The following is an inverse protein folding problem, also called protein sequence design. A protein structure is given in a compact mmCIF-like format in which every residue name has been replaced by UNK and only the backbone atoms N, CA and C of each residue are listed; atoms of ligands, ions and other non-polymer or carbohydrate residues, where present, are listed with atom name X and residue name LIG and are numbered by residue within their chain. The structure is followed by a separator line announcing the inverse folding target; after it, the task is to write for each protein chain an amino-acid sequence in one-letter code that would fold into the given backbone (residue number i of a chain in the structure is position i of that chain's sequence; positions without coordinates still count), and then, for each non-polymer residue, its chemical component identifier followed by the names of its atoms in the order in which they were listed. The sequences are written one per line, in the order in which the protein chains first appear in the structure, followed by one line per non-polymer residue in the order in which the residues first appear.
data_IF_468221367326
#
_entry.id   IF_468221367326
#
_cell.length_a   1.000
_cell.length_b   1.000
_cell.length_c   1.000
_cell.angle_alpha   90.00
_cell.angle_beta   90.00
_cell.angle_gamma   90.00
#
_symmetry.space_group_name_H-M   'P 1'
#
loop_
_entity.id
_entity.type
_entity.pdbx_description
1 polymer ?
#
# COMPACT_ATOMS: atom_id res chain seq x y z
N UNK A 1 -0.73 -8.53 10.36
CA UNK A 1 -0.69 -8.42 8.56
C UNK A 1 -0.17 -6.87 8.17
N UNK A 2 1.28 -6.64 7.27
CA UNK A 2 1.88 -5.75 6.93
C UNK A 2 0.35 -5.47 5.52
N UNK A 3 -0.11 -4.27 5.02
CA UNK A 3 -0.85 -3.85 4.09
C UNK A 3 -0.50 -3.28 3.54
N UNK A 4 0.11 -3.72 2.11
CA UNK A 4 0.43 -2.39 1.01
C UNK A 4 -0.34 -1.72 0.28
N UNK A 5 -0.48 -0.58 0.22
CA UNK A 5 -1.18 0.29 -0.72
C UNK A 5 0.19 0.65 -2.18
N UNK A 6 -0.65 0.06 -3.08
CA UNK A 6 0.02 0.60 -3.89
C UNK A 6 -0.12 0.75 -4.95
N UNK A 7 0.32 1.93 -5.67
CA UNK A 7 -0.29 3.26 -6.70
C UNK A 7 0.65 2.58 -8.20
N UNK A 8 -0.73 2.60 -9.28
CA UNK A 8 -0.18 1.91 -10.65
C UNK A 8 0.27 2.97 -11.48
N UNK A 9 -0.15 4.36 -10.77
CA UNK A 9 0.85 5.27 -11.38
C UNK A 9 2.24 5.34 -11.94
N UNK A 10 2.66 4.73 -10.77
CA UNK A 10 4.74 4.39 -10.93
C UNK A 10 4.23 2.85 -10.61
N UNK A 11 4.61 2.16 -12.29
CA UNK A 11 4.36 1.16 -12.29
C UNK A 11 5.61 0.03 -11.69
N UNK A 12 5.39 -0.95 -11.03
CA UNK A 12 6.04 -2.25 -10.12
C UNK A 12 5.76 -3.58 -10.81
N UNK A 13 6.58 -4.47 -10.42
CA UNK A 13 6.37 -5.78 -11.04
C UNK A 13 5.25 -6.43 -10.67
N UNK A 14 4.54 -5.80 -9.40
CA UNK A 14 3.49 -6.62 -8.77
C UNK A 14 1.98 -5.46 -8.18
N UNK A 15 2.09 -4.64 -9.28
CA UNK A 15 1.06 -4.05 -9.15
C UNK A 15 1.01 -2.02 -9.35
N UNK A 16 2.23 -1.57 -8.44
CA UNK A 16 2.39 -0.36 -7.95
C UNK A 16 3.62 -0.08 -7.49
N UNK A 17 4.00 1.39 -6.92
CA UNK A 17 4.45 1.53 -5.71
C UNK A 17 4.04 1.81 -4.85
N UNK A 18 4.56 1.45 -3.87
CA UNK A 18 4.45 1.22 -1.94
C UNK A 18 3.91 2.92 -1.62
N UNK A 19 2.91 3.16 -1.86
CA UNK A 19 2.34 4.92 -1.55
C UNK A 19 2.00 5.12 0.19
N UNK A 20 1.64 4.14 0.77
CA UNK A 20 0.92 3.90 2.00
C UNK A 20 0.92 2.69 2.37
N UNK A 21 0.81 2.25 3.46
CA UNK A 21 0.86 1.05 4.25
C UNK A 21 0.39 1.66 5.61
N UNK A 22 -0.57 -0.08 6.17
CA UNK A 22 -1.19 -0.48 7.16
C UNK A 22 -0.29 -1.45 7.70
N UNK A 23 -1.24 -1.71 9.25
CA UNK A 23 -1.28 -2.86 9.87
C UNK A 23 -2.75 -3.06 10.19
N UNK A 24 -2.80 -4.55 10.02
CA UNK A 24 -3.94 -5.40 10.07
C UNK A 24 -3.93 -6.38 11.55
N UNK A 25 -4.53 -6.90 12.48
CA UNK A 25 -4.24 -7.32 13.55
C UNK A 25 -5.07 -8.73 13.28
N UNK A 26 -5.58 -9.78 13.16
CA UNK A 26 -6.59 -10.83 12.64
C UNK A 26 -6.28 -11.55 14.31
N UNK A 27 -7.40 -11.41 14.99
CA UNK A 27 -7.58 -12.08 16.05
C UNK A 27 -9.06 -13.07 16.36
N UNK A 28 -8.59 -14.43 16.29
CA UNK A 28 -10.32 -15.18 16.70
C UNK A 28 -11.16 -14.84 15.86
N UNK A 29 -11.05 -14.51 14.53
CA UNK A 29 -12.29 -14.08 13.06
C UNK A 29 -12.46 -12.95 13.23
N UNK A 30 -12.06 -12.10 14.74
CA UNK A 30 -12.12 -10.21 14.80
C UNK A 30 -10.69 -9.53 13.84
N UNK A 31 -11.35 -8.70 12.90
CA UNK A 31 -10.31 -7.88 12.47
C UNK A 31 -10.16 -6.50 12.55
N UNK A 32 -8.98 -6.30 13.21
CA UNK A 32 -8.59 -5.11 13.84
C UNK A 32 -7.72 -3.93 12.97
N UNK A 33 -8.09 -3.01 12.38
CA UNK A 33 -7.00 -2.30 11.62
C UNK A 33 -6.52 -1.02 13.01
N UNK A 34 -4.95 -1.45 12.62
CA UNK A 34 -3.89 -0.28 13.07
C UNK A 34 -3.81 0.64 12.30
N UNK A 35 -2.98 1.84 12.55
CA UNK A 35 -3.30 3.01 11.69
C UNK A 35 -2.51 2.63 10.54
N UNK A 36 -3.04 4.30 9.36
CA UNK A 36 -3.09 3.84 8.28
C UNK A 36 -1.47 4.91 8.52
N UNK A 37 -0.41 4.86 7.13
CA UNK A 37 0.81 5.57 6.94
C UNK A 37 1.49 5.94 5.73
N UNK A 38 1.91 7.13 5.60
CA UNK A 38 2.72 7.43 4.60
C UNK A 38 3.89 6.64 4.22
N UNK A 39 4.47 6.10 2.95
CA UNK A 39 6.05 5.62 3.08
C UNK A 39 6.68 6.62 3.46
N UNK A 40 6.50 8.03 3.88
CA UNK A 40 7.47 8.60 4.02
C UNK A 40 8.18 8.31 5.65
N UNK A 41 7.46 7.76 5.92
CA UNK A 41 7.97 7.44 7.78
C UNK A 41 8.71 6.37 7.59
N UNK A 42 8.91 5.19 6.35
CA UNK A 42 9.62 4.30 6.51
C UNK A 42 11.01 4.78 5.98
N UNK A 43 12.18 4.19 6.81
CA UNK A 43 13.92 4.33 6.26
C UNK A 43 14.39 3.33 5.63
N UNK A 44 14.63 3.89 4.61
CA UNK A 44 15.21 3.17 3.54
C UNK A 44 16.41 2.01 4.22
N UNK A 45 17.57 0.93 3.74
CA UNK A 45 18.12 0.22 3.89
C UNK A 45 19.47 0.48 2.74
N UNK A 46 20.57 0.49 3.68
CA UNK A 46 21.98 0.51 3.07
C UNK A 46 21.89 -0.76 1.67
N UNK A 47 21.24 -1.66 1.95
CA UNK A 47 21.22 -2.76 1.03
C UNK A 47 19.74 -3.61 0.79
N UNK A 48 19.78 -4.53 0.48
CA UNK A 48 18.65 -5.11 0.25
C UNK A 48 18.35 -6.55 1.20
N UNK A 49 17.39 -6.39 2.01
CA UNK A 49 17.29 -7.21 3.24
C UNK A 49 17.15 -8.41 3.37
N UNK A 50 16.90 -8.94 1.86
CA UNK A 50 16.71 -10.24 1.58
C UNK A 50 17.56 -10.58 0.11
N UNK A 51 18.56 -11.74 0.08
CA UNK A 51 18.90 -12.18 -0.84
C UNK A 51 17.76 -13.44 -1.36
N UNK A 52 17.53 -13.01 -2.58
CA UNK A 52 16.60 -13.36 -3.53
C UNK A 52 17.75 -14.47 -4.67
N UNK A 53 18.91 -14.75 -4.35
CA UNK A 53 19.38 -15.16 -5.68
C UNK A 53 20.03 -14.27 -6.44
N UNK A 54 21.13 -15.03 -7.51
CA UNK A 54 22.12 -13.99 -7.96
C UNK A 54 21.24 -13.35 -9.06
N UNK A 55 19.77 -13.90 -10.13
CA UNK A 55 19.80 -13.76 -10.05
C UNK A 55 18.86 -12.47 -10.49
N UNK A 56 18.14 -12.28 -9.52
CA UNK A 56 17.63 -11.53 -8.94
C UNK A 56 18.44 -10.07 -8.72
N UNK A 57 19.58 -10.34 -7.94
CA UNK A 57 20.53 -9.56 -7.77
C UNK A 57 21.07 -8.78 -8.75
N UNK A 58 21.04 -9.56 -9.88
CA UNK A 58 22.00 -9.13 -11.65
C UNK A 58 20.52 -8.21 -11.93
N UNK A 59 19.21 -9.05 -11.69
CA UNK A 59 18.41 -7.81 -12.43
C UNK A 59 17.82 -6.44 -11.78
N UNK A 60 17.85 -6.53 -10.29
CA UNK A 60 17.36 -5.23 -9.40
C UNK A 60 18.80 -4.92 -8.89
N UNK A 61 19.95 -5.29 -8.29
CA UNK A 61 21.04 -4.71 -8.15
C UNK A 61 20.64 -4.39 -6.41
N UNK A 62 21.05 -2.90 -6.60
CA UNK A 62 20.69 -2.12 -4.76
C UNK A 62 19.27 -1.97 -4.78
N UNK A 63 18.44 -1.71 -5.66
CA UNK A 63 17.23 -0.79 -5.39
C UNK A 63 16.01 -1.59 -4.79
N UNK A 64 15.85 -2.76 -4.53
CA UNK A 64 15.40 -3.45 -3.26
C UNK A 64 15.67 -3.04 -1.84
N UNK A 65 16.72 -2.38 -1.98
CA UNK A 65 17.30 -1.72 -0.22
C UNK A 65 15.95 -0.40 0.01
N UNK A 66 15.32 0.02 -1.21
CA UNK A 66 14.13 1.11 -0.85
C UNK A 66 13.10 0.13 -1.00
N UNK A 67 12.28 0.64 0.14
CA UNK A 67 10.79 0.39 0.27
C UNK A 67 9.85 0.07 -0.73
N UNK A 68 10.30 1.09 -1.59
CA UNK A 68 9.04 1.42 -2.81
C UNK A 68 9.45 0.57 -4.00
N UNK A 69 10.55 -0.15 -3.48
CA UNK A 69 10.93 -0.67 -4.99
C UNK A 69 11.38 -2.28 -4.56
N UNK A 70 10.89 -2.86 -3.03
CA UNK A 70 10.56 -4.00 -2.46
C UNK A 70 10.21 -4.81 -3.44
N UNK A 71 9.23 -4.28 -4.18
CA UNK A 71 8.42 -5.35 -5.43
C UNK A 71 8.43 -4.82 -6.89
N UNK A 72 9.80 -4.79 -7.41
CA UNK A 72 10.11 -5.09 -8.61
C UNK A 72 9.51 -6.13 -9.26
N UNK A 73 9.95 -6.76 -8.84
CA UNK A 73 9.62 -8.13 -9.24
C UNK A 73 7.89 -8.56 -9.33
N UNK A 74 7.69 -9.41 -10.69
CA UNK A 74 6.24 -9.76 -10.64
C UNK A 74 5.88 -10.94 -9.58
N UNK A 75 6.56 -11.62 -8.98
CA UNK A 75 6.73 -12.49 -8.07
C UNK A 75 6.16 -11.99 -6.51
N UNK A 76 5.02 -11.79 -6.57
CA UNK A 76 4.10 -11.13 -4.88
C UNK A 76 5.05 -11.86 -4.18
N UNK A 77 5.32 -13.16 -3.78
CA UNK A 77 6.35 -13.90 -2.55
C UNK A 77 6.98 -12.91 -2.45
N UNK A 78 8.20 -13.09 -3.28
CA UNK A 78 9.48 -11.73 -3.35
C UNK A 78 9.17 -10.48 -2.32
N UNK A 79 8.34 -9.85 -2.91
CA UNK A 79 7.65 -8.59 -2.71
C UNK A 79 7.12 -8.89 -0.80
N UNK A 80 6.55 -9.94 -1.02
CA UNK A 80 6.41 -10.07 0.82
C UNK A 80 6.99 -10.31 1.26
N UNK A 81 8.11 -11.17 1.61
CA UNK A 81 9.26 -11.13 2.35
C UNK A 81 10.59 -10.44 1.91
N UNK A 82 10.37 -9.55 1.41
CA UNK A 82 11.25 -7.96 1.43
C UNK A 82 10.42 -7.58 2.53
N UNK A 83 9.00 -7.02 2.31
CA UNK A 83 8.76 -6.16 2.89
C UNK A 83 7.96 -6.36 4.81
N UNK A 84 7.92 -7.94 4.72
CA UNK A 84 7.75 -8.44 6.22
C UNK A 84 9.23 -8.24 6.75
N UNK A 85 10.53 -8.52 6.48
CA UNK A 85 11.60 -9.08 6.62
C UNK A 85 11.77 -7.40 7.31
N UNK A 86 11.61 -6.23 5.92
CA UNK A 86 12.33 -5.05 6.22
C UNK A 86 11.23 -4.22 7.58
N UNK A 87 10.11 -4.29 7.64
CA UNK A 87 8.97 -4.37 8.72
C UNK A 87 9.94 -4.62 10.35
N UNK A 88 9.98 -6.06 9.79
CA UNK A 88 10.56 -6.76 11.50
C UNK A 88 12.11 -5.95 11.83
N UNK A 89 13.00 -5.73 10.35
CA UNK A 89 14.47 -5.20 10.58
C UNK A 89 14.12 -3.56 11.25
N UNK A 90 13.31 -2.74 10.84
CA UNK A 90 13.15 -1.58 11.49
C UNK A 90 12.33 -1.31 12.35
N UNK A 91 10.99 -2.29 13.21
CA UNK A 91 10.54 -2.04 14.16
C UNK A 91 10.79 -3.05 15.21
N UNK A 92 11.43 -4.03 15.13
CA UNK A 92 11.48 -5.37 16.18
C UNK A 92 9.87 -6.31 15.88
N UNK A 93 9.27 -5.78 15.53
CA UNK A 93 8.02 -6.17 15.24
C UNK A 93 7.80 -7.46 13.64
N UNK A 94 6.90 -9.02 14.18
CA UNK A 94 6.91 -9.79 13.16
C UNK A 94 5.19 -9.66 12.50
N UNK A 95 5.29 -9.40 11.35
CA UNK A 95 3.70 -10.05 10.90
C UNK A 95 3.72 -11.17 10.07
N UNK A 96 2.32 -11.54 10.29
CA UNK A 96 1.90 -12.76 9.90
C UNK A 96 1.99 -13.14 8.04
N UNK A 97 1.37 -11.93 7.65
CA UNK A 97 1.83 -11.82 6.01
C UNK A 97 1.54 -10.35 5.63
N UNK A 98 1.66 -10.25 4.11
CA UNK A 98 1.78 -8.96 3.55
C UNK A 98 0.25 -9.29 2.19
N UNK A 99 -0.15 -8.35 2.15
CA UNK A 99 -1.59 -7.84 1.85
C UNK A 99 -1.27 -6.41 0.87
N UNK A 100 -1.66 -6.68 -0.47
CA UNK A 100 -1.22 -5.62 -1.22
C UNK A 100 -2.41 -5.33 -2.12
N UNK A 101 -2.92 -3.96 -2.12
CA UNK A 101 -3.85 -3.39 -2.44
C UNK A 101 -3.37 -2.10 -3.33
N UNK A 102 -4.46 -2.46 -4.55
CA UNK A 102 -4.04 -1.32 -5.59
C UNK A 102 -5.15 -0.65 -5.93
N UNK A 103 -4.97 0.30 -6.70
CA UNK A 103 -6.73 1.63 -6.98
C UNK A 103 -7.52 0.24 -7.39
N UNK A 104 -7.31 -0.62 -8.33
CA UNK A 104 -8.27 -1.68 -8.77
C UNK A 104 -9.04 -2.63 -8.06
N UNK A 105 -8.09 -2.24 -6.84
CA UNK A 105 -8.96 -3.05 -5.36
C UNK A 105 -9.72 -2.12 -4.50
N UNK A 106 -9.21 -0.80 -4.63
CA UNK A 106 -9.87 -0.41 -3.98
C UNK A 106 -11.70 0.28 -4.75
N UNK A 107 -11.27 0.58 -5.92
CA UNK A 107 -12.34 0.01 -6.76
C UNK A 107 -13.46 -1.01 -6.38
N UNK A 108 -12.92 -2.15 -6.80
CA UNK A 108 -13.63 -3.15 -6.50
C UNK A 108 -14.56 -3.14 -4.84
N UNK A 109 -13.54 -2.70 -3.67
CA UNK A 109 -14.29 -2.42 -2.67
C UNK A 109 -15.20 -1.29 -2.30
N UNK A 110 -15.00 -0.05 -3.11
CA UNK A 110 -16.14 0.49 -3.05
C UNK A 110 -17.60 0.08 -4.21
N UNK A 111 -17.22 -0.39 -5.38
CA UNK A 111 -18.32 -1.11 -5.27
C UNK A 111 -19.62 -2.44 -4.64
N UNK A 112 -18.38 -2.92 -3.69
CA UNK A 112 -19.11 -3.77 -2.53
C UNK A 112 -19.77 -3.04 -1.47
N UNK A 113 -18.80 -2.05 -1.08
CA UNK A 113 -19.36 -1.18 0.33
C UNK A 113 -19.98 0.34 0.21
N UNK A 114 -20.25 0.33 -1.04
CA UNK A 114 -20.78 1.88 -1.48
C UNK A 114 -19.77 3.00 -1.65
N UNK A 115 -20.45 4.20 -2.11
CA UNK A 115 -19.37 5.32 -1.91
C UNK A 115 -18.71 5.87 -1.27
N UNK A 116 -17.51 6.66 -1.43
CA UNK A 116 -16.82 7.39 -0.21
C UNK A 116 -16.62 8.47 -0.76
N UNK A 117 -16.20 9.51 0.65
CA UNK A 117 -16.07 10.78 0.58
C UNK A 117 -14.95 11.21 0.65
N UNK A 118 -14.17 11.81 -0.04
CA UNK A 118 -12.92 12.07 0.31
C UNK A 118 -12.52 13.21 1.33
N UNK A 119 -11.36 13.46 2.07
CA UNK A 119 -11.67 14.79 2.55
C UNK A 119 -11.49 16.24 1.79
N UNK A 120 -11.15 16.43 0.93
CA UNK A 120 -11.66 17.54 0.02
C UNK A 120 -12.70 17.21 -0.53
N UNK A 121 -13.28 16.81 0.21
CA UNK A 121 -15.52 16.47 -0.35
C UNK A 121 -15.59 15.62 -1.59
N UNK A 122 -15.24 15.16 -2.64
CA UNK A 122 -15.17 14.30 -3.54
C UNK A 122 -15.49 13.28 -3.29
N UNK A 123 -16.66 12.84 -4.02
CA UNK A 123 -17.37 11.65 -3.78
C UNK A 123 -17.11 11.04 -4.97
N UNK A 124 -16.24 9.38 -4.02
CA UNK A 124 -15.43 8.45 -4.97
C UNK A 124 -16.89 7.29 -4.78
N UNK A 125 -16.78 6.96 -6.08
CA UNK A 125 -17.36 6.04 -6.51
C UNK A 125 -16.64 4.53 -7.18
N UNK A 126 -17.00 3.84 -7.70
CA UNK A 126 -16.28 2.54 -8.64
C UNK A 126 -16.14 3.34 -10.05
N UNK A 127 -16.94 3.84 -10.25
CA UNK A 127 -16.13 4.42 -11.65
C UNK A 127 -14.66 5.62 -11.65
N UNK A 128 -14.95 6.37 -10.67
CA UNK A 128 -14.04 7.58 -10.65
C UNK A 128 -12.75 7.25 -9.58
N UNK A 129 -13.34 6.26 -8.77
CA UNK A 129 -12.00 6.34 -7.89
C UNK A 129 -10.23 5.94 -8.50
N UNK A 130 -10.50 5.18 -9.88
CA UNK A 130 -9.54 5.02 -10.38
C UNK A 130 -8.96 6.41 -10.98
N UNK A 131 -9.28 6.95 -11.34
CA UNK A 131 -9.05 7.87 -12.17
C UNK A 131 -8.68 9.31 -11.10
N UNK A 132 -9.47 9.23 -10.41
CA UNK A 132 -9.33 10.15 -9.16
C UNK A 132 -8.00 10.53 -8.26
N UNK A 133 -8.00 8.92 -7.54
CA UNK A 133 -6.86 8.82 -7.03
C UNK A 133 -5.38 8.44 -7.72
N UNK A 134 -5.19 8.14 -8.77
CA UNK A 134 -4.20 7.84 -10.00
C UNK A 134 -3.90 9.01 -11.06
N UNK A 135 -4.61 9.99 -11.04
CA UNK A 135 -4.73 10.88 -12.08
C UNK A 135 -4.34 12.56 -11.46
N UNK A 136 -6.16 12.50 -11.08
CA UNK A 136 -6.79 13.94 -10.68
C UNK A 136 -6.12 14.40 -9.43
N UNK A 137 -5.56 13.87 -8.69
CA UNK A 137 -5.35 14.32 -7.03
C UNK A 137 -3.70 14.64 -7.43
N UNK A 138 -3.00 14.28 -8.65
CA UNK A 138 -1.45 14.72 -8.82
C UNK A 138 -1.51 15.99 -9.54
N UNK A 139 -2.54 16.22 -9.91
CA UNK A 139 -2.99 17.33 -10.52
C UNK A 139 -3.30 18.45 -9.47
N UNK A 140 -4.10 18.90 -8.59
CA UNK A 140 -4.71 18.94 -7.75
C UNK A 140 -3.86 19.42 -6.39
N UNK A 141 -2.94 18.56 -5.99
CA UNK A 141 -1.91 18.80 -5.18
C UNK A 141 -0.76 18.51 -5.69
N UNK A 142 -0.33 18.98 -6.87
CA UNK A 142 0.85 19.16 -7.65
C UNK A 142 2.03 19.52 -6.51
N UNK A 143 1.64 20.81 -6.12
CA UNK A 143 2.81 21.45 -5.14
C UNK A 143 2.75 20.74 -3.50
N UNK A 144 2.02 20.11 -2.83
CA UNK A 144 1.77 19.91 -1.80
C UNK A 144 1.65 18.12 -1.78
N UNK A 145 3.20 17.34 -2.05
CA UNK A 145 2.80 16.10 -1.54
C UNK A 145 2.68 15.18 -0.54
N UNK A 146 2.19 16.23 0.44
CA UNK A 146 2.17 15.61 1.89
C UNK A 146 0.38 15.62 1.95
N UNK A 147 -0.45 16.76 1.60
CA UNK A 147 -1.61 16.50 1.13
C UNK A 147 -2.28 15.59 0.88
N UNK A 148 -1.41 15.52 -0.60
CA UNK A 148 -2.59 14.37 -1.27
C UNK A 148 -1.67 12.68 -1.17
N UNK A 149 -0.68 12.57 0.00
CA UNK A 149 -0.40 11.33 0.60
C UNK A 149 -1.29 11.03 1.63
N UNK A 150 -1.99 11.88 2.40
CA UNK A 150 -2.66 12.12 3.35
C UNK A 150 -4.03 12.10 2.98
N UNK A 151 -4.57 12.22 2.09
CA UNK A 151 -6.23 12.23 1.32
C UNK A 151 -6.00 10.50 0.97
N UNK A 152 -4.74 10.11 0.53
CA UNK A 152 -4.60 8.63 0.03
C UNK A 152 -5.04 7.74 1.17
N UNK A 153 -4.05 7.66 2.46
CA UNK A 153 -4.01 7.43 3.59
C UNK A 153 -5.35 7.29 3.99
N UNK A 154 -6.15 8.37 4.07
CA UNK A 154 -7.93 8.83 4.50
C UNK A 154 -8.55 8.00 4.01
N UNK A 155 -8.88 7.57 2.32
CA UNK A 155 -9.36 7.43 1.64
C UNK A 155 -9.33 5.39 2.04
N UNK A 156 -7.70 5.31 1.88
CA UNK A 156 -8.09 3.84 1.78
C UNK A 156 -8.25 3.44 3.52
N UNK A 157 -8.06 4.12 4.26
CA UNK A 157 -8.70 4.01 5.39
C UNK A 157 -10.06 3.94 6.09
N UNK A 158 -10.93 5.00 5.24
CA UNK A 158 -12.01 4.42 5.41
C UNK A 158 -12.87 3.29 4.64
N UNK A 159 -12.32 2.90 3.57
CA UNK A 159 -12.64 1.76 2.68
C UNK A 159 -12.28 0.31 3.84
N UNK A 160 -11.50 0.43 4.36
CA UNK A 160 -11.13 -0.72 5.15
C UNK A 160 -11.81 -0.82 6.27
N UNK A 161 -12.13 0.13 6.55
CA UNK A 161 -12.84 0.23 8.18
C UNK A 161 -14.25 -0.05 8.11
N UNK A 162 -15.21 0.58 6.41
CA UNK A 162 -16.27 -0.02 5.84
C UNK A 162 -16.32 -2.13 5.70
N UNK A 163 -15.41 -2.19 5.00
CA UNK A 163 -15.04 -3.78 4.79
C UNK A 163 -14.97 -4.48 5.96
N UNK A 164 -14.83 -3.97 6.92
CA UNK A 164 -14.40 -4.54 8.40
C UNK A 164 -16.01 -4.34 9.06
N UNK A 165 -16.57 -3.58 9.17
CA UNK A 165 -17.91 -3.66 9.75
C UNK A 165 -19.32 -4.34 8.72
N UNK A 166 -18.67 -5.11 7.18
CA UNK A 166 -19.60 -5.32 6.48
C UNK A 166 -19.98 -6.88 7.24
N UNK A 167 -19.28 -7.36 8.74
CA UNK A 167 -19.55 -8.58 9.13
C UNK A 167 -20.28 -8.73 10.41
N UNK A 168 -21.37 -7.78 10.59
CA UNK A 168 -22.40 -7.30 11.64
C UNK A 168 -23.29 -7.28 10.82
#
# INVERSE_FOLDING_TARGET
YFVAFQSPVEIRGTGGFLGTYGLLTADQGELVRKDTFSNSTLQNFAAPVVDLGPDYRELYGRDPALWVNMNMSPNFPYAGVQWATAWRNQTGEEVAGVLAVDLTALQYLIQATGPVTAPDGQVLTADNVVQYLGSDIYLKYAEDNTARKDLQAEVATELIDRVLRLDG
#
